data_IF_128868449630
#
_entry.id   IF_128868449630
#
_cell.length_a   1.000
_cell.length_b   1.000
_cell.length_c   1.000
_cell.angle_alpha   90.00
_cell.angle_beta   90.00
_cell.angle_gamma   90.00
#
_symmetry.space_group_name_H-M   'P 1'
#
loop_
_entity.id
_entity.type
_entity.pdbx_description
1 polymer ?
#
# COMPACT_ATOMS: atom_id res chain seq x y z
N UNK A 1 -17.50 11.03 -21.33
CA UNK A 1 -16.33 9.65 -21.70
C UNK A 1 -14.99 9.65 -20.84
N UNK A 2 -14.65 8.49 -20.31
CA UNK A 2 -13.51 8.57 -20.01
C UNK A 2 -12.22 8.47 -21.11
N UNK A 3 -11.34 8.86 -20.94
CA UNK A 3 -10.14 9.24 -22.27
C UNK A 3 -8.80 8.99 -21.34
N UNK A 4 -7.33 8.65 -21.97
CA UNK A 4 -6.39 8.37 -21.16
C UNK A 4 -5.73 9.48 -21.02
N UNK A 5 -6.48 11.09 -21.08
CA UNK A 5 -6.04 12.14 -20.84
C UNK A 5 -6.06 12.77 -19.40
N UNK A 6 -7.04 12.16 -19.14
CA UNK A 6 -7.84 12.21 -17.69
C UNK A 6 -8.19 11.26 -16.81
N UNK A 7 -8.29 11.56 -15.59
CA UNK A 7 -8.76 10.98 -14.48
C UNK A 7 -10.08 10.17 -14.75
N UNK A 8 -10.38 9.07 -15.18
CA UNK A 8 -11.76 8.37 -15.30
C UNK A 8 -12.93 8.68 -13.60
N UNK A 9 -13.55 9.84 -13.78
CA UNK A 9 -14.68 10.05 -12.16
C UNK A 9 -15.44 8.73 -12.58
N UNK A 10 -15.97 8.39 -13.04
CA UNK A 10 -16.78 7.27 -13.13
C UNK A 10 -15.81 5.60 -12.36
N UNK A 11 -14.86 5.57 -12.78
CA UNK A 11 -14.09 4.80 -12.23
C UNK A 11 -13.74 4.99 -10.65
N UNK A 12 -13.51 6.03 -10.17
CA UNK A 12 -13.02 6.15 -8.46
C UNK A 12 -13.95 5.23 -7.45
N UNK A 13 -14.87 5.18 -7.57
CA UNK A 13 -15.38 4.74 -6.67
C UNK A 13 -16.07 3.03 -6.87
N UNK A 14 -16.42 2.77 -8.11
CA UNK A 14 -16.83 1.30 -7.91
C UNK A 14 -15.69 0.09 -7.66
N UNK A 15 -15.79 -0.84 -7.78
CA UNK A 15 -15.15 -2.37 -7.28
C UNK A 15 -14.92 -2.34 -8.78
N UNK A 16 -13.68 -3.53 -8.62
CA UNK A 16 -13.33 -3.88 -10.06
C UNK A 16 -13.75 -4.70 -10.53
N UNK A 17 -14.70 -5.71 -9.69
CA UNK A 17 -16.19 -6.32 -10.36
C UNK A 17 -17.31 -5.35 -11.26
N UNK A 18 -17.45 -4.65 -10.39
CA UNK A 18 -18.40 -3.66 -11.31
C UNK A 18 -17.87 -2.67 -12.29
N UNK A 19 -16.63 -2.77 -12.24
CA UNK A 19 -15.55 -2.12 -13.21
C UNK A 19 -15.54 -2.68 -14.70
N UNK A 20 -15.68 -4.30 -14.56
CA UNK A 20 -15.22 -5.22 -14.88
C UNK A 20 -13.73 -4.95 -15.85
N UNK A 21 -13.08 -5.01 -14.52
CA UNK A 21 -11.78 -4.98 -15.21
C UNK A 21 -10.95 -6.25 -15.59
N UNK A 22 -10.26 -6.23 -16.68
CA UNK A 22 -9.12 -7.24 -17.42
C UNK A 22 -8.56 -7.70 -16.42
N UNK A 23 -8.98 -9.48 -16.16
CA UNK A 23 -8.11 -9.83 -14.86
C UNK A 23 -7.27 -10.45 -15.58
N UNK A 24 -6.66 -10.36 -16.63
CA UNK A 24 -5.25 -10.85 -17.10
C UNK A 24 -4.25 -9.95 -16.38
N UNK A 25 -4.80 -8.90 -16.40
CA UNK A 25 -4.10 -7.72 -15.38
C UNK A 25 -3.88 -7.93 -14.45
N UNK A 26 -4.10 -8.98 -13.38
CA UNK A 26 -4.63 -9.30 -12.41
C UNK A 26 -3.15 -9.70 -11.87
N UNK A 27 -2.81 -8.94 -10.77
CA UNK A 27 -1.21 -9.65 -9.94
C UNK A 27 -1.69 -10.28 -8.94
N UNK A 28 -0.83 -11.65 -9.52
CA UNK A 28 -1.22 -12.38 -8.24
C UNK A 28 -0.25 -12.26 -6.99
N UNK A 29 -0.68 -12.79 -6.07
CA UNK A 29 -0.01 -12.84 -4.64
C UNK A 29 -0.23 -14.15 -4.35
N UNK A 30 1.00 -14.97 -4.68
CA UNK A 30 1.31 -16.55 -3.73
C UNK A 30 0.64 -16.67 -2.35
N UNK A 31 1.36 -15.68 -1.70
CA UNK A 31 0.61 -15.72 -0.27
C UNK A 31 -0.80 -15.63 -0.20
N UNK A 32 -1.63 -14.91 -0.64
CA UNK A 32 -2.70 -14.94 -0.85
C UNK A 32 -3.66 -16.32 -1.01
N UNK A 33 -2.91 -16.73 -2.35
CA UNK A 33 -3.11 -18.51 -3.12
C UNK A 33 -3.03 -19.44 -2.47
N UNK A 34 -1.72 -19.73 -1.42
CA UNK A 34 -1.51 -20.23 -0.16
C UNK A 34 -2.50 -19.93 1.02
N UNK A 35 -2.77 -19.28 1.70
CA UNK A 35 -3.71 -19.09 1.88
C UNK A 35 -5.25 -19.86 1.69
N UNK A 36 -5.91 -19.27 0.45
CA UNK A 36 -6.99 -19.66 0.13
C UNK A 36 -7.20 -21.25 0.23
N UNK A 37 -5.57 -21.72 -0.32
CA UNK A 37 -5.31 -23.43 -0.23
C UNK A 37 -5.48 -23.81 1.12
N UNK A 38 -5.92 -23.31 2.08
CA UNK A 38 -5.81 -23.70 3.54
C UNK A 38 -4.35 -23.71 4.09
N UNK A 39 -3.13 -23.23 3.48
CA UNK A 39 -2.03 -22.94 4.44
C UNK A 39 -1.96 -22.23 5.33
N UNK A 40 -0.88 -22.60 6.54
CA UNK A 40 -1.03 -21.51 7.54
C UNK A 40 -0.73 -20.16 6.99
N UNK A 41 -1.40 -19.08 7.48
CA UNK A 41 -0.63 -17.67 6.94
C UNK A 41 0.65 -17.77 7.46
N UNK A 42 1.38 -17.24 6.34
CA UNK A 42 3.15 -16.88 6.44
C UNK A 42 2.93 -15.95 7.40
N UNK A 43 4.69 -15.86 8.26
CA UNK A 43 4.92 -15.23 9.11
C UNK A 43 4.91 -13.77 8.50
N UNK A 44 5.14 -12.69 9.55
CA UNK A 44 5.19 -11.31 9.78
C UNK A 44 5.68 -10.80 8.46
N UNK A 45 6.00 -10.25 7.28
CA UNK A 45 7.03 -9.63 6.46
C UNK A 45 7.11 -8.58 6.98
N UNK A 46 8.64 -8.16 7.65
CA UNK A 46 8.69 -6.57 7.64
C UNK A 46 9.83 -6.44 6.31
N UNK A 47 9.61 -5.14 6.00
CA UNK A 47 10.40 -4.48 4.93
C UNK A 47 10.88 -3.33 5.50
N UNK A 48 12.39 -3.30 5.29
CA UNK A 48 13.32 -2.03 5.69
C UNK A 48 13.74 -1.16 4.46
N UNK A 49 13.02 0.62 4.01
CA UNK A 49 14.04 0.79 3.00
C UNK A 49 13.10 2.23 3.16
N UNK A 50 13.08 3.23 2.09
CA UNK A 50 12.82 4.62 2.09
C UNK A 50 11.28 4.43 1.71
N UNK A 51 10.43 5.14 2.57
CA UNK A 51 9.41 5.63 2.53
C UNK A 51 9.33 7.02 1.56
N UNK A 52 8.10 6.65 0.48
CA UNK A 52 8.07 8.22 -0.65
C UNK A 52 6.84 8.40 0.33
N UNK A 53 7.07 10.14 0.88
CA UNK A 53 6.19 11.10 1.73
C UNK A 53 5.77 12.01 0.50
N UNK A 54 3.98 12.39 0.57
CA UNK A 54 3.55 13.27 -0.13
C UNK A 54 2.08 14.12 0.01
N UNK A 55 1.46 14.83 -0.23
CA UNK A 55 0.35 15.19 0.18
C UNK A 55 -0.83 15.06 -0.41
N UNK A 56 -0.42 14.20 -1.25
CA UNK A 56 -1.57 13.49 -2.59
C UNK A 56 -1.53 12.13 -2.37
N UNK A 57 -2.80 11.25 -2.34
CA UNK A 57 -3.54 10.35 -2.33
C UNK A 57 -3.21 9.53 -3.73
N UNK A 58 -2.05 8.60 -3.57
CA UNK A 58 -1.70 7.88 -4.97
C UNK A 58 -2.45 6.88 -5.51
N UNK A 59 -3.26 6.61 -6.49
CA UNK A 59 -4.18 6.08 -6.88
C UNK A 59 -4.00 5.53 -8.19
N UNK A 60 -2.45 5.13 -8.49
CA UNK A 60 -2.28 4.65 -9.85
C UNK A 60 -0.97 4.10 -10.04
N UNK A 61 -1.05 2.18 -10.50
CA UNK A 61 -0.04 1.84 -10.46
C UNK A 61 1.31 2.32 -10.92
N UNK A 62 1.25 2.58 -12.34
CA UNK A 62 2.17 3.21 -13.18
C UNK A 62 2.89 4.39 -12.21
N UNK A 63 2.21 5.11 -11.53
CA UNK A 63 2.93 6.42 -10.79
C UNK A 63 3.64 5.45 -9.58
N UNK A 64 2.87 4.74 -9.17
CA UNK A 64 4.00 4.06 -7.75
C UNK A 64 4.77 3.20 -8.80
N UNK A 65 5.07 2.38 -9.82
CA UNK A 65 6.14 1.78 -10.22
C UNK A 65 7.02 2.79 -10.77
N UNK A 66 6.49 3.88 -11.32
CA UNK A 66 7.50 5.03 -11.79
C UNK A 66 8.34 5.81 -10.39
N UNK A 67 7.34 5.50 -9.22
CA UNK A 67 8.38 5.88 -8.12
C UNK A 67 9.47 5.26 -7.37
N UNK A 68 9.09 3.51 -7.27
CA UNK A 68 9.69 2.23 -6.85
C UNK A 68 11.10 2.90 -8.19
N UNK A 69 11.35 2.98 -9.26
CA UNK A 69 11.96 2.97 -10.26
C UNK A 69 13.02 4.29 -10.05
N UNK A 70 12.12 5.10 -9.70
CA UNK A 70 13.36 6.24 -9.68
C UNK A 70 14.14 6.86 -8.47
N UNK A 71 13.10 6.06 -7.08
CA UNK A 71 13.61 6.40 -5.91
C UNK A 71 14.24 5.53 -4.57
N UNK A 72 14.09 4.22 -5.38
CA UNK A 72 13.78 2.95 -4.49
C UNK A 72 13.19 3.00 -3.74
N UNK A 73 11.94 3.24 -3.55
CA UNK A 73 10.97 3.48 -2.10
C UNK A 73 10.49 2.39 -2.16
N UNK A 74 10.23 1.75 -0.65
CA UNK A 74 9.64 0.47 -0.57
C UNK A 74 8.34 0.89 -0.38
N UNK A 75 7.48 2.05 -0.23
CA UNK A 75 6.27 2.17 0.09
C UNK A 75 6.06 3.57 0.00
N UNK A 76 4.86 4.26 0.20
CA UNK A 76 4.36 5.54 -0.61
C UNK A 76 2.78 5.86 0.50
N UNK A 77 3.27 6.98 1.18
CA UNK A 77 2.83 7.10 2.45
C UNK A 77 2.40 9.23 2.82
N UNK A 78 1.92 9.74 3.36
CA UNK A 78 1.42 11.15 3.66
C UNK A 78 1.99 11.91 4.54
N UNK A 79 2.48 10.94 6.03
CA UNK A 79 3.01 11.45 7.01
C UNK A 79 4.51 11.63 7.64
N UNK A 80 5.22 10.60 7.15
CA UNK A 80 6.46 10.09 7.68
C UNK A 80 7.22 10.84 7.52
N UNK A 81 7.27 12.00 6.80
CA UNK A 81 8.46 13.33 6.51
C UNK A 81 8.53 13.71 7.64
N UNK A 82 7.51 14.73 7.83
CA UNK A 82 7.34 15.67 9.16
C UNK A 82 7.89 15.23 10.46
N UNK A 83 7.96 13.94 11.03
CA UNK A 83 8.76 14.04 12.01
C UNK A 83 10.34 14.10 12.01
N UNK A 84 10.38 13.85 10.89
CA UNK A 84 12.13 13.77 10.69
C UNK A 84 12.94 14.99 11.33
N UNK A 85 12.39 16.47 10.74
CA UNK A 85 12.35 17.36 11.15
C UNK A 85 12.39 18.07 12.82
N UNK A 86 12.18 17.03 13.15
CA UNK A 86 11.92 17.48 14.77
C UNK A 86 12.48 16.85 15.99
N UNK A 87 13.00 15.41 15.10
CA UNK A 87 13.54 14.71 16.12
C UNK A 87 13.87 13.49 15.05
N UNK A 88 15.41 12.85 15.59
CA UNK A 88 15.56 11.40 15.56
C UNK A 88 14.34 10.45 15.50
N UNK A 89 13.41 9.84 14.85
CA UNK A 89 12.86 8.91 14.60
C UNK A 89 13.04 7.79 13.79
N UNK A 90 11.68 6.55 14.20
CA UNK A 90 11.64 5.88 13.09
C UNK A 90 9.95 5.24 12.93
N UNK A 91 9.85 5.52 11.66
CA UNK A 91 8.85 5.39 11.06
C UNK A 91 7.91 3.79 10.79
N UNK A 92 7.21 3.76 11.52
CA UNK A 92 6.72 2.00 11.00
C UNK A 92 5.26 1.84 10.85
N UNK A 93 5.10 1.62 10.08
CA UNK A 93 3.86 1.52 8.80
C UNK A 93 3.19 0.46 8.28
N UNK A 94 2.22 -0.20 8.54
CA UNK A 94 1.61 -1.81 7.87
C UNK A 94 1.17 -1.18 6.57
N UNK A 95 1.12 -2.07 5.69
CA UNK A 95 0.23 -2.14 4.30
C UNK A 95 -1.10 -2.24 4.51
N UNK A 96 -1.49 -1.22 3.97
CA UNK A 96 -3.54 -0.82 3.51
C UNK A 96 -3.84 -1.01 2.47
N UNK A 97 -2.85 -1.01 1.80
CA UNK A 97 -3.17 -0.85 -0.01
C UNK A 97 -2.04 -0.56 -0.90
N UNK A 98 -2.27 -1.07 -2.18
CA UNK A 98 -0.98 -0.78 -3.21
C UNK A 98 -0.81 0.14 -3.91
N UNK A 99 -1.27 1.23 -3.31
CA UNK A 99 -1.34 2.40 -4.04
C UNK A 99 -1.38 2.56 -5.40
N UNK A 100 -2.47 1.58 -6.04
CA UNK A 100 -3.31 1.70 -6.90
C UNK A 100 -4.59 1.93 -7.06
N UNK A 101 -5.40 1.85 -8.54
CA UNK A 101 -6.91 2.05 -8.49
C UNK A 101 -7.41 1.75 -7.79
N UNK A 102 -7.33 0.47 -7.23
CA UNK A 102 -8.21 -0.73 -6.60
C UNK A 102 -8.14 -0.37 -4.64
N UNK A 103 -7.83 1.25 -4.34
CA UNK A 103 -7.62 1.08 -2.81
C UNK A 103 -8.89 0.87 -2.37
N UNK A 104 -8.83 0.08 -0.63
CA UNK A 104 -9.80 0.12 -0.02
C UNK A 104 -9.46 0.54 1.19
N UNK A 105 -10.48 0.93 2.23
CA UNK A 105 -10.29 1.35 3.77
C UNK A 105 -10.42 -0.31 4.49
N UNK A 106 -10.34 -1.19 3.85
CA UNK A 106 -10.88 -2.72 4.56
C UNK A 106 -9.61 -2.75 5.60
N UNK A 107 -8.35 -2.42 5.08
CA UNK A 107 -7.02 -3.46 5.64
C UNK A 107 -6.57 -2.27 6.53
N UNK A 108 -7.42 -0.67 6.83
CA UNK A 108 -6.60 -0.05 7.44
C UNK A 108 -6.36 -0.17 8.54
N UNK A 109 -7.66 -0.91 9.75
CA UNK A 109 -7.39 -1.28 10.94
C UNK A 109 -6.73 -2.32 11.28
N UNK A 110 -6.70 -3.46 10.13
CA UNK A 110 -5.52 -4.43 10.42
C UNK A 110 -3.99 -4.19 10.44
N UNK A 111 -3.89 -2.99 9.38
CA UNK A 111 -2.77 -2.38 9.07
C UNK A 111 -2.31 -1.28 11.00
N UNK A 112 -3.33 -0.67 10.98
CA UNK A 112 -3.28 -0.16 12.20
C UNK A 112 -2.53 -1.25 13.29
N UNK A 113 -3.19 -2.17 13.25
CA UNK A 113 -2.72 -3.05 14.71
C UNK A 113 -1.56 -3.80 14.39
N UNK A 114 -1.21 -4.18 13.19
CA UNK A 114 0.25 -5.04 13.18
C UNK A 114 1.44 -3.66 13.10
N UNK A 115 1.07 -2.41 12.70
CA UNK A 115 2.16 -1.30 13.00
C UNK A 115 2.58 -1.24 14.41
N UNK A 116 1.21 -0.92 15.47
CA UNK A 116 1.38 -0.95 16.62
C UNK A 116 1.98 -1.95 17.37
N UNK A 117 1.98 -3.14 16.83
CA UNK A 117 2.51 -4.20 17.39
C UNK A 117 4.05 -4.54 17.28
N UNK A 118 4.36 -4.40 15.99
CA UNK A 118 5.84 -4.28 15.18
C UNK A 118 6.20 -2.99 16.80
N UNK A 119 5.62 -1.61 16.51
CA UNK A 119 6.44 -0.66 17.50
C UNK A 119 6.60 -1.09 18.57
N UNK A 120 5.38 -1.99 19.77
CA UNK A 120 5.76 -1.89 20.72
C UNK A 120 6.81 -3.03 21.03
N UNK A 121 6.56 -4.40 19.91
CA UNK A 121 8.00 -5.04 19.95
C UNK A 121 9.14 -4.55 19.70
N UNK A 122 8.97 -3.16 19.03
CA UNK A 122 10.68 -2.62 18.61
C UNK A 122 10.99 -1.98 20.26
N UNK A 123 10.25 -1.79 20.77
CA UNK A 123 10.05 -0.51 22.02
C UNK A 123 10.58 -1.64 23.06
N UNK A 124 9.85 -2.49 23.19
CA UNK A 124 10.38 -3.07 24.57
C UNK A 124 11.60 -4.48 24.04
N UNK A 125 12.37 -4.49 22.63
CA UNK A 125 13.64 -5.33 22.52
C UNK A 125 14.93 -4.45 23.54
#
# INVERSE_FOLDING_TARGET
GCTEANVCTSAVTPTCDELGCDTTQLMRRPRLDRVVAGEEPAELDVFVGRFGSGDAVVRSGEYRDRMVREHGVVAIEMEGAGPWDGAPCVVVKGVCDFADSHKSKRWQRYAAATSAAVTKAILQG
#
